data_IF_033636480593
#
_entry.id   IF_033636480593
#
_cell.length_a   1.000
_cell.length_b   1.000
_cell.length_c   1.000
_cell.angle_alpha   90.00
_cell.angle_beta   90.00
_cell.angle_gamma   90.00
#
_symmetry.space_group_name_H-M   'P 1'
#
loop_
_entity.id
_entity.type
_entity.pdbx_description
1 polymer ?
#
# COMPACT_ATOMS: atom_id res chain seq x y z
N UNK A 1 -6.27 -33.76 -14.26
CA UNK A 1 -6.04 -33.41 -13.70
C UNK A 1 -4.27 -32.74 -13.78
N UNK A 2 -3.43 -33.57 -14.80
CA UNK A 2 -2.46 -32.88 -15.04
C UNK A 2 -2.18 -31.61 -15.87
N UNK A 3 -3.13 -31.79 -16.85
CA UNK A 3 -4.06 -30.57 -17.57
C UNK A 3 -3.81 -29.31 -16.86
N UNK A 4 -4.87 -29.38 -16.07
CA UNK A 4 -5.25 -27.71 -15.40
C UNK A 4 -4.46 -27.30 -14.45
N UNK A 5 -3.11 -28.00 -13.30
CA UNK A 5 -2.02 -27.68 -12.55
C UNK A 5 -0.92 -27.04 -13.90
N UNK A 6 -1.05 -27.34 -15.13
CA UNK A 6 0.36 -26.92 -15.84
C UNK A 6 -0.76 -25.06 -16.64
N UNK A 7 -1.72 -25.51 -16.87
CA UNK A 7 -2.49 -23.73 -17.39
C UNK A 7 -2.22 -23.02 -15.86
N UNK A 8 -2.84 -23.45 -14.75
CA UNK A 8 -2.80 -22.61 -13.27
C UNK A 8 -0.97 -21.94 -13.22
N UNK A 9 0.00 -22.87 -13.29
CA UNK A 9 1.17 -22.43 -13.38
C UNK A 9 1.86 -21.90 -14.33
N UNK A 10 1.02 -21.87 -15.46
CA UNK A 10 1.77 -21.22 -17.11
C UNK A 10 0.76 -19.62 -16.57
N UNK A 11 -0.22 -19.54 -16.10
CA UNK A 11 -1.33 -18.53 -15.73
C UNK A 11 -0.61 -17.36 -14.67
N UNK A 12 -0.04 -18.07 -13.72
CA UNK A 12 0.77 -17.67 -12.61
C UNK A 12 2.38 -16.95 -13.46
N UNK A 13 2.96 -17.62 -13.91
CA UNK A 13 4.24 -17.30 -15.02
C UNK A 13 4.20 -15.97 -15.76
N UNK A 14 3.21 -16.04 -16.76
CA UNK A 14 2.42 -14.97 -17.51
C UNK A 14 2.82 -13.41 -17.11
N UNK A 15 2.02 -13.56 -15.48
CA UNK A 15 1.19 -12.47 -14.98
C UNK A 15 2.44 -11.99 -13.53
N UNK A 16 3.30 -12.99 -13.09
CA UNK A 16 3.98 -12.60 -12.49
C UNK A 16 5.46 -11.42 -12.34
N UNK A 17 6.06 -10.76 -11.61
CA UNK A 17 7.19 -9.77 -12.50
C UNK A 17 8.15 -11.08 -12.54
N UNK A 18 9.47 -10.49 -12.79
CA UNK A 18 10.80 -11.51 -13.12
C UNK A 18 11.34 -11.92 -11.68
N UNK A 19 11.39 -11.56 -9.98
CA UNK A 19 11.75 -11.06 -9.18
C UNK A 19 10.68 -12.52 -8.32
N UNK A 20 10.03 -12.17 -8.95
CA UNK A 20 8.40 -12.99 -8.09
C UNK A 20 8.31 -14.59 -8.86
N UNK A 21 8.51 -14.54 -9.95
CA UNK A 21 9.12 -15.85 -10.94
C UNK A 21 9.74 -16.83 -10.16
N UNK A 22 11.32 -15.76 -9.80
CA UNK A 22 12.31 -16.38 -9.02
C UNK A 22 11.75 -16.93 -7.85
N UNK A 23 11.41 -16.01 -6.95
CA UNK A 23 10.77 -16.69 -5.84
C UNK A 23 10.07 -18.08 -5.87
N UNK A 24 8.77 -17.77 -6.35
CA UNK A 24 8.30 -19.11 -6.93
C UNK A 24 8.86 -20.67 -7.33
N UNK A 25 9.94 -20.04 -7.99
CA UNK A 25 10.98 -21.10 -8.63
C UNK A 25 11.42 -21.69 -7.73
N UNK A 26 12.23 -20.78 -7.04
CA UNK A 26 13.35 -20.94 -5.81
C UNK A 26 12.56 -21.92 -4.70
N UNK A 27 11.17 -21.51 -4.21
CA UNK A 27 10.75 -22.27 -3.03
C UNK A 27 9.99 -23.36 -3.43
N UNK A 28 9.90 -23.87 -4.74
CA UNK A 28 9.08 -24.87 -5.27
C UNK A 28 11.08 -26.00 -5.14
N UNK A 29 11.60 -25.32 -5.91
CA UNK A 29 12.98 -25.95 -5.74
C UNK A 29 13.22 -26.48 -4.09
N UNK A 30 13.73 -25.52 -3.47
CA UNK A 30 13.80 -25.88 -1.93
C UNK A 30 13.07 -26.74 -1.59
N UNK A 31 11.54 -27.06 -1.64
CA UNK A 31 10.94 -28.01 -1.01
C UNK A 31 11.39 -29.26 -1.92
N UNK A 32 11.69 -29.07 -3.20
CA UNK A 32 11.94 -30.68 -4.00
C UNK A 32 13.58 -31.06 -3.70
N UNK A 33 14.27 -30.29 -2.70
CA UNK A 33 15.46 -30.69 -2.39
C UNK A 33 16.61 -30.56 -2.86
N UNK A 34 16.21 -29.40 -3.70
CA UNK A 34 17.30 -28.89 -4.96
C UNK A 34 17.19 -27.33 -4.73
N UNK A 35 17.93 -26.93 -3.75
CA UNK A 35 18.02 -25.47 -3.64
C UNK A 35 18.64 -24.48 -4.83
N UNK A 36 17.57 -23.83 -5.45
CA UNK A 36 18.76 -22.92 -7.20
C UNK A 36 19.14 -21.84 -5.97
N UNK A 37 19.20 -21.20 -5.03
CA UNK A 37 19.57 -19.94 -4.61
C UNK A 37 19.91 -20.07 -3.24
N UNK A 38 20.88 -19.71 -2.59
CA UNK A 38 21.82 -19.39 -0.98
C UNK A 38 20.13 -19.21 -0.29
N UNK A 39 20.08 -19.48 0.70
CA UNK A 39 19.46 -18.84 1.77
C UNK A 39 18.91 -17.37 2.36
N UNK A 40 20.36 -16.97 2.39
CA UNK A 40 20.58 -15.29 1.97
C UNK A 40 19.84 -14.47 0.93
N UNK A 41 20.36 -15.46 -0.33
CA UNK A 41 19.75 -14.64 -1.34
C UNK A 41 18.50 -14.87 -1.49
N UNK A 42 17.55 -16.01 -0.92
CA UNK A 42 16.55 -15.92 -0.62
C UNK A 42 15.71 -14.93 0.29
N UNK A 43 16.58 -14.65 1.50
CA UNK A 43 15.67 -13.90 1.99
C UNK A 43 15.88 -12.60 1.77
N UNK A 44 16.75 -12.05 1.16
CA UNK A 44 17.00 -10.66 0.37
C UNK A 44 15.56 -10.38 -0.96
N UNK A 45 15.74 -11.65 -1.57
CA UNK A 45 14.51 -11.69 -2.39
C UNK A 45 13.48 -11.72 -2.07
N UNK A 46 12.75 -12.60 -0.91
CA UNK A 46 11.91 -12.01 -0.22
C UNK A 46 11.28 -10.54 0.81
N UNK A 47 12.68 -9.88 1.21
CA UNK A 47 12.21 -8.81 1.83
C UNK A 47 12.01 -7.66 0.85
N UNK A 48 12.59 -7.81 -0.43
CA UNK A 48 12.92 -7.27 -1.29
C UNK A 48 11.29 -6.74 -1.78
N UNK A 49 10.45 -8.25 -2.09
CA UNK A 49 8.81 -8.40 -2.72
C UNK A 49 8.38 -7.89 -1.11
N UNK A 50 8.66 -8.03 0.08
CA UNK A 50 7.58 -7.58 0.95
C UNK A 50 7.72 -5.83 1.03
N UNK A 51 9.05 -5.56 0.34
CA UNK A 51 8.62 -3.62 0.25
C UNK A 51 7.94 -3.58 -0.90
N UNK A 52 8.16 -4.17 -1.97
CA UNK A 52 7.22 -3.85 -3.20
C UNK A 52 5.94 -4.05 -2.95
N UNK A 53 5.65 -4.37 -2.50
CA UNK A 53 3.93 -5.15 -1.70
C UNK A 53 3.17 -6.18 -2.16
N UNK A 54 4.28 -6.95 -3.13
CA UNK A 54 4.21 -8.23 -3.70
C UNK A 54 3.26 -9.21 -3.08
N UNK A 55 1.80 -9.66 -3.08
CA UNK A 55 0.80 -10.26 -2.37
C UNK A 55 1.11 -11.70 -2.64
N UNK A 56 2.35 -12.02 -3.28
CA UNK A 56 2.59 -13.38 -3.38
C UNK A 56 3.43 -13.78 -1.96
N UNK A 57 4.21 -13.35 -1.32
CA UNK A 57 5.02 -13.36 -0.72
C UNK A 57 4.23 -12.63 1.05
N UNK A 58 3.08 -12.93 0.56
CA UNK A 58 2.15 -12.03 2.18
C UNK A 58 1.89 -13.32 2.94
N UNK A 59 2.64 -14.14 3.70
CA UNK A 59 1.92 -15.26 4.96
C UNK A 59 1.05 -14.92 6.05
N UNK A 60 0.22 -15.73 6.04
CA UNK A 60 -0.32 -15.09 7.46
C UNK A 60 0.08 -16.04 8.69
N UNK A 61 -0.29 -15.69 10.42
CA UNK A 61 0.28 -15.75 11.34
C UNK A 61 1.38 -17.09 11.21
N UNK A 62 2.19 -16.87 11.61
CA UNK A 62 3.27 -17.83 11.76
C UNK A 62 4.11 -17.65 13.34
N UNK A 63 4.22 -18.64 13.95
CA UNK A 63 4.61 -19.08 15.32
C UNK A 63 6.25 -19.41 15.24
N UNK A 64 7.34 -18.53 15.33
CA UNK A 64 8.57 -19.17 15.62
C UNK A 64 8.62 -19.83 16.89
N UNK A 65 8.92 -20.96 17.22
CA UNK A 65 9.28 -21.99 18.30
C UNK A 65 10.83 -21.64 18.65
N UNK A 66 11.81 -20.31 17.97
CA UNK A 66 13.02 -20.22 18.67
C UNK A 66 12.95 -18.83 19.20
N UNK A 67 12.15 -17.98 18.60
CA UNK A 67 11.60 -16.73 19.49
C UNK A 67 10.51 -16.31 20.35
N UNK A 68 9.84 -17.80 20.58
CA UNK A 68 8.55 -17.84 20.91
C UNK A 68 7.54 -16.79 20.84
N UNK A 69 7.54 -16.23 19.87
CA UNK A 69 6.97 -14.80 19.82
C UNK A 69 5.58 -15.60 18.20
N UNK A 70 5.05 -14.96 18.29
CA UNK A 70 3.91 -15.03 16.75
C UNK A 70 3.92 -14.22 16.25
N UNK A 71 4.21 -13.80 15.03
CA UNK A 71 4.00 -12.97 14.24
C UNK A 71 3.07 -12.48 12.80
N UNK A 72 2.49 -12.05 12.54
CA UNK A 72 2.14 -11.86 10.83
C UNK A 72 2.80 -10.68 10.05
N UNK A 73 2.82 -11.04 9.10
CA UNK A 73 3.34 -9.98 7.83
C UNK A 73 2.36 -9.07 7.45
N UNK A 74 3.06 -7.91 7.07
CA UNK A 74 1.90 -6.82 6.97
C UNK A 74 2.14 -6.43 5.21
N UNK A 75 1.09 -6.00 4.84
CA UNK A 75 1.28 -5.67 3.28
C UNK A 75 0.95 -3.69 3.49
N UNK A 76 1.21 -3.41 1.93
CA UNK A 76 1.16 -1.89 1.89
C UNK A 76 -0.65 -1.46 1.15
N UNK A 77 -1.47 -0.88 2.29
CA UNK A 77 -2.96 -0.57 1.31
C UNK A 77 -2.57 0.79 0.56
N UNK A 78 -2.72 0.40 -0.37
CA UNK A 78 -2.20 1.05 -1.59
C UNK A 78 -3.40 1.85 -1.85
N UNK A 79 -4.66 1.75 -1.43
CA UNK A 79 -6.09 2.16 -1.79
C UNK A 79 -6.70 3.00 -0.98
N UNK A 80 -6.04 3.13 0.44
CA UNK A 80 -5.90 3.78 1.71
C UNK A 80 -5.12 4.80 1.47
N UNK A 81 -3.99 4.64 1.01
CA UNK A 81 -2.95 5.70 0.67
C UNK A 81 -3.23 6.75 -0.65
N UNK A 82 -3.93 6.15 -1.56
CA UNK A 82 -4.72 7.13 -2.33
C UNK A 82 -5.86 7.81 -1.95
N UNK A 83 -6.85 6.91 -0.95
CA UNK A 83 -7.83 7.97 -0.90
C UNK A 83 -7.45 8.77 0.23
N UNK A 84 -6.87 9.21 0.79
CA UNK A 84 -6.28 10.01 1.76
C UNK A 84 -6.05 11.56 1.02
N UNK A 85 -5.83 11.25 -0.09
CA UNK A 85 -5.74 12.23 -1.29
C UNK A 85 -6.88 12.78 -2.18
N UNK A 86 -8.16 12.08 -2.05
CA UNK A 86 -8.94 12.34 -2.57
C UNK A 86 -9.92 13.55 -2.49
N UNK A 87 -10.06 13.55 -0.61
CA UNK A 87 -10.81 14.82 -0.21
C UNK A 87 -10.46 16.19 -0.51
N UNK A 88 -9.09 16.19 -0.49
CA UNK A 88 -8.20 17.47 -0.58
C UNK A 88 -8.24 17.70 -2.15
N UNK A 89 -8.16 16.57 -3.22
CA UNK A 89 -8.78 17.13 -4.60
C UNK A 89 -10.27 17.39 -4.99
N UNK A 90 -11.03 17.10 -4.20
CA UNK A 90 -12.35 17.23 -4.14
C UNK A 90 -12.87 18.51 -4.14
N UNK A 91 -12.31 18.85 -3.04
CA UNK A 91 -12.48 20.26 -2.35
C UNK A 91 -11.91 21.49 -3.30
N UNK A 92 -10.56 21.34 -4.18
CA UNK A 92 -10.03 21.77 -4.57
C UNK A 92 -10.86 22.13 -6.04
N UNK A 93 -11.15 21.01 -7.08
CA UNK A 93 -11.92 21.01 -8.22
C UNK A 93 -13.26 21.90 -7.51
N UNK A 94 -13.93 21.31 -6.75
CA UNK A 94 -15.41 21.54 -6.04
C UNK A 94 -15.21 23.17 -6.06
N UNK A 95 -13.98 23.99 -5.44
CA UNK A 95 -14.05 25.28 -5.31
C UNK A 95 -13.62 25.79 -6.65
N UNK A 96 -13.36 25.60 -7.20
CA UNK A 96 -12.53 25.83 -8.91
C UNK A 96 -13.93 26.20 -9.46
N UNK A 97 -15.06 24.46 -9.88
CA UNK A 97 -15.71 24.78 -10.22
C UNK A 97 -17.18 25.59 -10.08
N UNK A 98 -17.11 25.92 -8.66
CA UNK A 98 -18.28 26.65 -7.80
C UNK A 98 -17.67 28.21 -8.26
N UNK A 99 -16.31 28.47 -8.01
CA UNK A 99 -15.98 29.88 -8.51
C UNK A 99 -16.50 29.82 -9.79
N UNK A 100 -15.83 28.82 -10.98
CA UNK A 100 -16.24 29.58 -12.69
C UNK A 100 -17.76 29.51 -12.48
N UNK A 101 -18.72 28.67 -11.78
CA UNK A 101 -20.03 29.30 -11.97
C UNK A 101 -20.56 30.69 -11.51
N UNK A 102 -20.09 30.87 -10.53
CA UNK A 102 -20.42 31.93 -9.24
C UNK A 102 -20.14 33.34 -9.94
N UNK A 103 -18.58 33.44 -10.83
CA UNK A 103 -18.57 34.52 -11.41
C UNK A 103 -18.35 34.50 -12.74
N UNK A 104 -19.33 33.54 -13.32
CA UNK A 104 -19.80 33.76 -15.05
C UNK A 104 -18.66 33.70 -15.78
N UNK A 105 -17.28 33.48 -14.68
CA UNK A 105 -15.85 33.09 -15.46
C UNK A 105 -16.10 31.97 -16.69
N UNK A 106 -16.92 32.09 -18.00
CA UNK A 106 -16.11 31.25 -18.97
C UNK A 106 -14.92 31.96 -18.92
N UNK A 107 -13.60 31.08 -18.69
CA UNK A 107 -12.32 31.28 -19.17
C UNK A 107 -12.44 31.74 -20.62
N UNK A 108 -13.07 31.31 -21.54
CA UNK A 108 -13.32 31.75 -22.65
C UNK A 108 -13.11 33.13 -23.33
N UNK A 109 -14.37 33.58 -22.34
CA UNK A 109 -14.45 35.29 -22.93
C UNK A 109 -13.34 36.87 -22.46
N UNK A 110 -12.34 36.08 -21.33
CA UNK A 110 -11.24 36.97 -20.90
C UNK A 110 -10.26 37.20 -22.39
N UNK A 111 -10.01 35.71 -23.11
CA UNK A 111 -8.83 35.01 -24.29
C UNK A 111 -9.99 34.70 -24.90
N UNK A 112 -10.34 35.07 -25.01
CA UNK A 112 -11.75 35.07 -26.75
C UNK A 112 -10.93 33.56 -27.05
N UNK A 113 -11.06 32.38 -26.45
CA UNK A 113 -10.73 31.21 -27.02
C UNK A 113 -11.90 30.69 -28.30
N UNK A 114 -11.75 30.78 -29.28
CA UNK A 114 -13.17 29.97 -30.05
C UNK A 114 -13.37 28.57 -29.39
N UNK A 115 -14.85 28.43 -29.50
CA UNK A 115 -15.10 26.62 -28.99
C UNK A 115 -14.50 26.19 -30.83
N UNK A 116 -13.51 25.02 -30.14
CA UNK A 116 -13.78 24.07 -29.08
C UNK A 116 -12.36 24.12 -28.33
N UNK A 117 -11.73 24.96 -28.51
CA UNK A 117 -10.09 25.25 -27.59
C UNK A 117 -10.26 25.48 -26.18
N UNK A 118 -11.40 25.96 -25.31
CA UNK A 118 -11.76 25.92 -24.30
C UNK A 118 -12.07 24.73 -23.32
N UNK A 119 -12.60 23.55 -24.05
CA UNK A 119 -12.99 22.38 -23.35
C UNK A 119 -11.68 21.64 -23.07
N UNK A 120 -10.38 21.73 -24.35
CA UNK A 120 -9.28 21.18 -24.22
C UNK A 120 -8.48 21.50 -23.55
N UNK A 121 -8.79 22.95 -23.15
CA UNK A 121 -7.67 23.57 -21.98
C UNK A 121 -8.49 22.96 -20.63
N UNK A 122 -9.47 23.82 -20.36
CA UNK A 122 -10.02 23.05 -18.91
C UNK A 122 -9.42 21.36 -18.39
N UNK A 123 -9.88 21.05 -19.70
CA UNK A 123 -9.56 19.05 -19.48
C UNK A 123 -8.48 18.95 -19.72
N UNK A 124 -7.45 18.87 -20.11
CA UNK A 124 -6.25 19.02 -20.42
C UNK A 124 -4.96 19.98 -19.79
N UNK A 125 -5.42 21.10 -19.68
CA UNK A 125 -3.99 21.70 -19.06
C UNK A 125 -4.66 22.64 -17.00
N UNK A 126 -6.00 23.06 -17.50
CA UNK A 126 -6.52 23.40 -15.79
C UNK A 126 -6.74 22.60 -15.14
N UNK A 127 -7.64 21.67 -15.31
CA UNK A 127 -7.74 20.01 -14.30
C UNK A 127 -6.76 19.82 -14.28
N UNK A 128 -5.25 19.07 -14.81
CA UNK A 128 -4.37 18.15 -14.66
C UNK A 128 -3.48 19.73 -13.75
N UNK A 129 -3.13 20.81 -14.28
CA UNK A 129 -2.47 21.43 -13.05
C UNK A 129 -3.36 21.28 -11.76
N UNK A 130 -4.47 22.01 -11.63
CA UNK A 130 -5.02 21.88 -10.04
C UNK A 130 -4.93 20.38 -9.42
N UNK A 131 -5.01 19.07 -9.47
CA UNK A 131 -4.96 18.79 -9.21
C UNK A 131 -3.18 17.92 -9.01
N UNK A 132 -2.52 18.45 -9.51
CA UNK A 132 -1.29 18.15 -9.18
C UNK A 132 -0.64 19.09 -8.25
N UNK A 133 -0.80 20.33 -8.36
CA UNK A 133 -0.61 21.61 -7.08
C UNK A 133 -1.45 20.74 -6.18
N UNK A 134 -2.98 20.43 -5.66
CA UNK A 134 -3.67 19.99 -4.84
C UNK A 134 -3.09 18.89 -3.93
N UNK A 135 -2.64 17.76 -4.97
CA UNK A 135 -1.83 16.78 -4.65
C UNK A 135 -0.15 17.17 -3.74
N UNK A 136 0.24 17.93 -5.05
CA UNK A 136 2.00 18.65 -4.10
C UNK A 136 1.28 19.58 -2.63
N UNK A 137 0.78 19.97 -2.41
CA UNK A 137 0.07 20.37 -1.53
C UNK A 137 -0.12 19.76 -0.35
N UNK A 138 -0.89 18.04 -0.61
CA UNK A 138 -1.64 17.44 0.16
C UNK A 138 0.12 17.03 0.59
N UNK A 139 1.05 16.53 -0.78
CA UNK A 139 2.25 15.73 0.03
C UNK A 139 2.97 16.94 1.32
N UNK A 140 3.16 17.83 1.20
CA UNK A 140 2.98 19.06 2.12
C UNK A 140 3.02 18.67 3.50
N UNK A 141 1.57 18.62 3.73
CA UNK A 141 1.24 18.29 4.45
C UNK A 141 1.03 17.00 5.21
N UNK A 142 0.75 15.80 4.74
CA UNK A 142 0.57 14.76 4.95
C UNK A 142 1.89 13.92 3.94
N UNK A 143 3.69 13.87 4.73
CA UNK A 143 4.44 13.18 4.72
C UNK A 143 4.45 11.63 5.10
N UNK A 144 5.43 11.18 4.09
CA UNK A 144 5.54 9.23 4.38
C UNK A 144 4.49 8.99 4.62
N UNK A 145 2.93 9.05 4.14
CA UNK A 145 2.01 8.11 4.78
C UNK A 145 1.96 7.03 3.97
N UNK A 146 2.26 6.12 4.86
CA UNK A 146 2.82 4.39 4.82
C UNK A 146 1.40 3.54 6.25
N UNK A 147 0.58 3.22 5.22
CA UNK A 147 -0.64 2.35 5.41
C UNK A 147 0.04 0.81 5.47
N UNK A 148 -0.34 0.56 6.70
CA UNK A 148 0.15 -1.01 6.55
C UNK A 148 -1.22 -2.09 7.43
N UNK A 149 -1.64 -2.46 6.18
CA UNK A 149 -2.66 -3.96 6.76
C UNK A 149 -2.19 -5.31 7.05
N UNK A 150 -2.47 -5.59 7.58
CA UNK A 150 -2.39 -7.62 8.10
C UNK A 150 -3.29 -7.94 9.05
N UNK A 151 -3.35 -9.13 9.42
CA UNK A 151 -4.10 -10.04 10.05
C UNK A 151 -4.04 -9.81 11.53
N UNK A 152 -4.31 -10.01 12.61
CA UNK A 152 -4.37 -10.21 13.95
C UNK A 152 -3.84 -11.83 14.16
N UNK A 153 -2.57 -11.80 14.92
CA UNK A 153 -1.79 -12.99 15.41
C UNK A 153 -2.60 -13.78 15.94
N UNK A 154 -3.33 -13.25 16.55
CA UNK A 154 -4.63 -14.32 17.69
C UNK A 154 -5.43 -14.55 16.95
N UNK A 155 -6.73 -13.77 16.58
CA UNK A 155 -7.96 -14.00 15.98
C UNK A 155 -8.07 -13.88 14.55
N UNK A 156 -6.81 -13.38 13.84
CA UNK A 156 -6.71 -13.33 11.94
C UNK A 156 -7.83 -12.22 11.39
N UNK A 157 -8.38 -11.07 12.87
CA UNK A 157 -9.20 -10.23 11.75
C UNK A 157 -8.15 -9.13 11.02
N UNK A 158 -8.17 -8.68 10.16
CA UNK A 158 -7.76 -7.87 9.71
C UNK A 158 -7.37 -6.22 10.15
N UNK A 159 -6.36 -5.54 10.97
CA UNK A 159 -5.82 -4.77 11.07
C UNK A 159 -5.16 -3.63 10.60
N UNK A 160 -5.37 -2.46 10.39
CA UNK A 160 -4.58 -1.45 9.59
C UNK A 160 -3.98 -0.42 10.89
N UNK A 161 -2.80 -0.07 10.44
CA UNK A 161 -2.23 0.96 11.15
C UNK A 161 -1.55 2.44 10.43
N UNK A 162 -1.46 3.47 10.91
CA UNK A 162 -0.79 4.38 9.88
C UNK A 162 0.60 4.76 10.26
N UNK A 163 1.36 5.21 9.29
CA UNK A 163 2.55 5.71 9.99
C UNK A 163 2.84 6.57 8.84
N UNK A 164 3.25 7.98 9.72
CA UNK A 164 3.39 9.07 8.77
C UNK A 164 3.27 10.13 9.88
N UNK A 165 3.38 11.53 9.03
CA UNK A 165 2.79 12.52 9.90
C UNK A 165 2.20 13.28 9.20
N UNK A 166 0.94 13.97 10.21
CA UNK A 166 -0.30 14.67 9.97
C UNK A 166 -0.16 16.17 10.40
N UNK A 167 0.09 16.99 9.73
CA UNK A 167 0.24 18.55 10.45
C UNK A 167 1.25 18.54 11.60
N UNK A 168 2.37 18.58 10.71
CA UNK A 168 3.15 17.98 12.04
C UNK A 168 3.42 17.49 13.26
N UNK A 169 2.56 16.54 13.29
CA UNK A 169 2.32 15.58 14.43
C UNK A 169 2.64 14.57 13.71
N UNK A 170 4.12 13.48 14.06
CA UNK A 170 4.34 12.16 13.78
C UNK A 170 3.44 10.99 14.62
N UNK A 171 2.74 10.32 13.50
CA UNK A 171 2.02 9.16 13.96
C UNK A 171 2.79 8.21 13.96
N UNK A 172 3.87 7.37 14.81
CA UNK A 172 4.46 6.62 14.47
C UNK A 172 6.02 6.35 14.16
N UNK A 173 6.79 6.51 14.77
CA UNK A 173 8.11 6.40 14.52
C UNK A 173 8.23 5.04 13.45
N UNK A 174 9.46 4.22 13.83
CA UNK A 174 9.48 2.84 13.71
C UNK A 174 8.40 1.78 13.81
N UNK A 175 7.79 1.90 15.01
CA UNK A 175 7.25 1.10 15.93
C UNK A 175 5.82 1.64 16.13
N UNK A 176 4.75 1.00 16.15
CA UNK A 176 3.30 1.75 16.57
C UNK A 176 2.81 0.15 17.13
N UNK A 177 2.25 0.98 18.15
CA UNK A 177 1.32 0.32 18.94
C UNK A 177 -0.15 0.41 18.96
N UNK A 178 -1.31 -0.97 18.95
CA UNK A 178 -2.25 -0.66 18.84
C UNK A 178 -3.33 -1.94 19.34
N UNK A 179 -4.58 -1.88 19.35
CA UNK A 179 -5.25 -2.93 20.01
C UNK A 179 -6.34 -3.34 18.95
N UNK A 180 -6.34 -4.56 18.87
CA UNK A 180 -6.64 -5.41 17.69
C UNK A 180 -8.73 -5.10 17.84
N UNK A 181 -9.19 -4.99 16.82
CA UNK A 181 -10.65 -4.21 16.87
C UNK A 181 -11.46 -5.41 17.25
N UNK A 182 -11.11 -6.80 17.36
CA UNK A 182 -12.12 -8.15 18.10
C UNK A 182 -11.15 -8.76 18.92
N UNK A 183 -10.45 -9.15 19.18
CA UNK A 183 -10.04 -9.50 20.46
C UNK A 183 -8.96 -8.67 21.43
N UNK A 184 -9.01 -7.43 20.87
CA UNK A 184 -8.03 -6.45 22.00
C UNK A 184 -6.64 -6.28 22.14
N UNK A 185 -6.30 -7.51 22.11
CA UNK A 185 -5.02 -8.16 22.12
C UNK A 185 -3.92 -6.82 21.43
N UNK A 186 -3.12 -6.02 22.34
CA UNK A 186 -1.74 -5.40 22.28
C UNK A 186 -1.18 -5.70 20.94
N UNK A 187 -0.95 -5.28 19.65
CA UNK A 187 -0.28 -5.69 18.51
C UNK A 187 1.03 -4.47 18.54
N UNK A 188 2.00 -5.19 17.81
CA UNK A 188 2.82 -3.72 18.38
C UNK A 188 3.34 -4.43 16.48
N UNK A 189 3.38 -2.87 15.53
CA UNK A 189 3.49 -2.73 14.58
C UNK A 189 5.02 -2.40 13.93
N UNK A 190 5.63 -3.01 13.12
CA UNK A 190 7.27 -2.76 12.78
C UNK A 190 7.23 -2.25 11.45
N UNK A 191 7.35 -0.77 11.01
CA UNK A 191 7.04 0.25 9.66
C UNK A 191 8.75 -1.10 9.24
N UNK A 192 9.96 -1.23 9.16
CA UNK A 192 11.16 -1.68 8.70
C UNK A 192 10.94 -3.30 8.24
N UNK A 193 10.22 -3.88 9.17
CA UNK A 193 10.20 -5.29 9.00
C UNK A 193 9.41 -6.10 8.04
N UNK A 194 8.04 -4.91 8.60
CA UNK A 194 6.63 -5.18 7.84
C UNK A 194 6.02 -6.37 8.70
N UNK A 195 6.09 -6.13 9.64
CA UNK A 195 5.67 -7.58 10.96
C UNK A 195 4.91 -6.94 12.18
N UNK A 196 4.07 -7.61 12.29
CA UNK A 196 3.36 -7.67 13.75
C UNK A 196 3.48 -8.27 14.86
N UNK A 197 3.83 -8.15 15.80
CA UNK A 197 4.15 -8.73 16.97
C UNK A 197 3.34 -8.59 17.95
N UNK A 198 2.92 -9.63 18.92
CA UNK A 198 2.21 -9.80 20.03
C UNK A 198 3.59 -9.09 21.23
N UNK A 199 3.13 -8.13 22.04
CA UNK A 199 4.31 -7.98 23.02
C UNK A 199 4.21 -8.94 24.30
N UNK A 200 5.48 -9.56 24.80
CA UNK A 200 6.04 -10.24 25.67
C UNK A 200 5.05 -10.12 26.83
N UNK A 201 4.18 -11.34 26.99
CA UNK A 201 3.44 -11.22 28.11
C UNK A 201 1.87 -11.35 27.53
N UNK A 202 1.22 -11.14 26.34
CA UNK A 202 0.13 -11.36 25.75
C UNK A 202 0.19 -12.98 25.66
N UNK A 203 -0.80 -13.75 26.06
CA UNK A 203 -0.89 -15.06 25.47
C UNK A 203 -1.74 -15.05 24.76
N UNK A 204 -1.49 -15.87 23.44
CA UNK A 204 -2.24 -16.30 22.65
C UNK A 204 -3.30 -17.15 23.13
#
# INVERSE_FOLDING_TARGET
MYISLIEDALVSTIFAGSDEQKFLEASMAYVSGKPILSDEEFDELKMRLKMEGSEIVVEGPRCSLRSRKVYSDLSVDYLKMFLLNVPATVVALGLFFFLDDLTGFEITYLLELPEPFSFIFTWFAAVPLIVYLAQSLTKVVVNDSLILKGPCPNCGTENVSFFGTILSISSGGTTNTLKCSNCETTLEYNAKTRLITLPEGSQA
#
